data_IF_218653357212
#
_entry.id   IF_218653357212
#
_cell.length_a   1.000
_cell.length_b   1.000
_cell.length_c   1.000
_cell.angle_alpha   90.00
_cell.angle_beta   90.00
_cell.angle_gamma   90.00
#
_symmetry.space_group_name_H-M   'P 1'
#
loop_
_entity.id
_entity.type
_entity.pdbx_description
1 polymer ?
#
# COMPACT_ATOMS: atom_id res chain seq x y z
N UNK A 1 2.42 14.98 0.69
CA UNK A 1 4.23 14.26 -0.04
C UNK A 1 4.75 14.00 0.73
N UNK A 2 5.37 12.97 0.30
CA UNK A 2 6.77 12.51 1.26
C UNK A 2 8.08 12.59 0.30
N UNK A 3 9.20 13.04 1.06
CA UNK A 3 10.48 13.29 0.60
C UNK A 3 11.07 11.56 0.52
N UNK A 4 11.17 10.91 -0.83
CA UNK A 4 11.66 9.75 -0.55
C UNK A 4 12.88 9.65 -1.08
N UNK A 5 14.10 10.44 -1.31
CA UNK A 5 15.19 11.21 -1.71
C UNK A 5 15.89 10.98 -0.09
N UNK A 6 17.64 11.02 -0.06
CA UNK A 6 18.27 11.20 0.71
C UNK A 6 18.66 12.61 1.35
N UNK A 7 18.52 13.40 0.78
CA UNK A 7 18.57 14.82 1.28
C UNK A 7 17.48 15.70 1.31
N UNK A 8 17.52 17.13 1.67
CA UNK A 8 16.37 17.91 2.07
C UNK A 8 15.52 18.40 0.51
N UNK A 9 14.68 18.29 0.48
CA UNK A 9 13.82 18.33 -1.06
C UNK A 9 13.50 19.93 -0.56
N UNK A 10 13.34 20.68 -1.74
CA UNK A 10 12.87 21.74 -1.93
C UNK A 10 11.65 21.91 -2.85
N UNK A 11 10.22 22.26 -2.04
CA UNK A 11 8.89 22.37 -3.17
C UNK A 11 8.68 23.42 -3.55
N UNK A 12 8.87 24.19 -3.06
CA UNK A 12 8.86 25.60 -3.72
C UNK A 12 8.69 25.54 -5.49
N UNK A 13 7.58 26.17 -5.58
CA UNK A 13 7.31 26.12 -7.19
C UNK A 13 6.44 24.90 -7.87
N UNK A 14 6.50 23.98 -6.45
CA UNK A 14 5.86 22.70 -6.92
C UNK A 14 4.02 22.87 -6.76
N UNK A 15 3.27 22.23 -7.68
CA UNK A 15 1.73 22.37 -7.68
C UNK A 15 1.50 21.46 -7.75
N UNK A 16 0.02 21.59 -7.20
CA UNK A 16 -1.17 19.95 -7.13
C UNK A 16 -2.20 20.77 -7.66
N UNK A 17 -2.82 19.76 -8.38
CA UNK A 17 -3.90 19.82 -9.32
C UNK A 17 -5.10 18.65 -9.02
N UNK A 18 -6.06 18.96 -8.91
CA UNK A 18 -6.86 17.64 -9.32
C UNK A 18 -7.46 16.86 -10.56
N UNK A 19 -8.23 16.53 -11.09
CA UNK A 19 -8.78 16.21 -12.21
C UNK A 19 -8.79 17.28 -13.09
N UNK A 20 -8.80 18.49 -13.17
CA UNK A 20 -9.06 19.35 -13.92
C UNK A 20 -7.60 20.08 -14.13
N UNK A 21 -7.06 20.89 -14.97
CA UNK A 21 -6.00 21.26 -15.84
C UNK A 21 -5.67 22.76 -14.82
N UNK A 22 -7.23 23.02 -14.75
CA UNK A 22 -7.07 25.16 -14.03
C UNK A 22 -7.30 24.92 -13.09
N UNK A 23 -7.68 23.80 -12.00
CA UNK A 23 -7.45 23.99 -10.98
C UNK A 23 -5.57 23.45 -10.33
N UNK A 24 -5.01 24.46 -10.04
CA UNK A 24 -4.18 24.82 -9.74
C UNK A 24 -3.50 25.45 -8.60
N UNK A 25 -2.91 25.05 -7.65
CA UNK A 25 -2.26 25.07 -6.44
C UNK A 25 -0.62 25.14 -6.34
N UNK A 26 -0.23 26.44 -6.14
CA UNK A 26 1.63 25.95 -5.85
C UNK A 26 2.02 26.25 -4.63
N UNK A 27 3.11 25.43 -4.09
CA UNK A 27 3.77 25.90 -2.35
C UNK A 27 4.53 27.04 -2.88
N UNK A 28 4.62 27.89 -1.82
CA UNK A 28 5.39 29.45 -2.00
C UNK A 28 6.23 29.23 -1.56
N UNK A 29 7.43 30.02 -1.96
CA UNK A 29 9.38 29.93 -1.12
C UNK A 29 9.35 29.24 -0.14
N UNK A 30 10.90 28.38 0.34
CA UNK A 30 10.79 28.23 1.80
C UNK A 30 10.06 27.17 2.12
N UNK A 31 9.45 26.18 1.33
CA UNK A 31 8.61 25.21 1.42
C UNK A 31 10.31 24.04 1.28
N UNK A 32 10.60 23.34 2.50
CA UNK A 32 11.36 22.15 2.66
C UNK A 32 11.01 20.82 3.26
N UNK A 33 11.14 19.31 3.04
CA UNK A 33 10.89 18.64 3.47
C UNK A 33 12.09 17.79 3.48
N UNK A 34 12.80 17.57 5.04
CA UNK A 34 13.83 16.24 5.27
C UNK A 34 13.40 15.21 4.44
N UNK A 35 15.00 14.53 4.34
CA UNK A 35 14.61 12.96 3.88
C UNK A 35 14.31 12.03 4.26
N UNK A 36 12.92 11.38 4.23
CA UNK A 36 11.36 10.23 5.11
C UNK A 36 11.19 11.70 5.56
N UNK A 37 11.11 12.73 5.52
CA UNK A 37 10.04 13.54 5.89
C UNK A 37 8.74 13.68 5.28
N UNK A 38 7.72 14.09 5.86
CA UNK A 38 6.39 14.67 5.12
C UNK A 38 6.00 15.91 4.84
N UNK A 39 6.19 16.40 4.16
CA UNK A 39 4.47 17.25 3.93
C UNK A 39 2.94 17.13 3.95
N UNK A 40 2.42 17.89 5.19
CA UNK A 40 1.01 18.04 4.56
C UNK A 40 0.03 19.45 4.19
N UNK A 41 -0.50 18.86 3.35
CA UNK A 41 -1.67 20.05 2.85
C UNK A 41 -2.72 19.99 3.23
N UNK A 42 -3.43 21.14 4.10
CA UNK A 42 -4.92 20.77 4.30
C UNK A 42 -5.50 22.36 3.25
N UNK A 43 -7.00 21.67 3.94
CA UNK A 43 -8.03 22.93 3.53
C UNK A 43 -7.39 23.95 3.59
N UNK A 44 -6.50 24.31 4.42
CA UNK A 44 -6.29 25.89 4.59
C UNK A 44 -4.83 26.20 4.65
N UNK A 45 -3.84 25.31 4.12
CA UNK A 45 -2.72 26.02 3.51
C UNK A 45 -2.56 26.59 2.65
N UNK A 46 -2.26 27.58 3.11
CA UNK A 46 -1.79 28.77 1.96
C UNK A 46 0.00 28.50 1.28
N UNK A 47 -1.07 29.02 -0.27
CA UNK A 47 0.11 29.00 -0.95
C UNK A 47 -0.09 29.86 -1.92
N UNK A 48 -0.37 29.78 -3.14
CA UNK A 48 -0.68 30.33 -4.59
C UNK A 48 -1.34 29.84 -5.28
N UNK A 49 -3.02 30.58 -6.01
CA UNK A 49 -3.85 29.58 -6.75
C UNK A 49 -3.75 30.40 -8.39
N UNK A 50 -3.38 29.73 -9.23
CA UNK A 50 -3.58 29.97 -10.91
C UNK A 50 -4.64 30.87 -10.90
N UNK A 51 -4.46 32.11 -11.16
CA UNK A 51 -5.96 32.76 -12.26
C UNK A 51 -5.86 33.05 -13.44
N UNK A 52 -6.43 32.27 -13.88
CA UNK A 52 -6.79 32.05 -15.74
C UNK A 52 -7.09 33.63 -16.41
N UNK A 53 -7.59 34.51 -15.59
CA UNK A 53 -8.14 36.22 -16.49
C UNK A 53 -6.44 36.86 -16.07
N UNK A 54 -5.63 36.51 -15.54
CA UNK A 54 -4.34 37.41 -15.25
C UNK A 54 -3.18 36.55 -15.60
N UNK A 55 -3.43 35.02 -15.88
CA UNK A 55 -2.17 34.07 -16.41
C UNK A 55 -1.43 34.32 -14.82
N UNK A 56 -1.12 34.31 -13.80
CA UNK A 56 -0.33 34.94 -12.66
C UNK A 56 -1.10 33.85 -11.96
N UNK A 57 -0.32 33.62 -10.83
CA UNK A 57 -0.48 33.32 -9.28
C UNK A 57 -0.51 34.00 -8.46
N UNK A 58 -1.62 33.84 -7.20
CA UNK A 58 -2.12 35.03 -6.10
C UNK A 58 -1.96 34.17 -5.33
N UNK A 59 -1.69 34.85 -3.99
CA UNK A 59 -1.96 34.32 -2.94
C UNK A 59 -3.01 33.53 -2.52
N UNK A 60 -3.43 32.64 -1.70
CA UNK A 60 -4.42 31.95 -1.34
C UNK A 60 -4.54 30.48 -0.85
N UNK A 61 -5.38 29.56 -0.63
CA UNK A 61 -5.81 28.53 -0.02
C UNK A 61 -6.08 27.54 -1.12
N UNK A 62 -5.35 26.01 -0.24
CA UNK A 62 -5.31 24.80 -1.36
C UNK A 62 -7.22 24.56 -1.70
N UNK A 63 -8.17 24.66 -0.58
CA UNK A 63 -9.44 24.28 -0.87
C UNK A 63 -10.45 25.64 -1.89
N UNK A 64 -9.25 26.90 -2.31
CA UNK A 64 -10.02 27.60 -3.20
C UNK A 64 -9.36 27.12 -4.36
N UNK A 65 -8.54 26.31 -4.41
CA UNK A 65 -8.19 25.75 -5.87
C UNK A 65 -8.31 24.55 -6.24
N UNK A 66 -8.44 23.59 -5.34
CA UNK A 66 -8.50 22.36 -5.45
C UNK A 66 -9.92 21.85 -4.95
N UNK A 67 -10.78 20.83 -5.60
CA UNK A 67 -12.29 20.61 -4.97
C UNK A 67 -11.61 19.14 -5.09
N UNK A 68 -12.14 18.39 -3.98
CA UNK A 68 -11.54 16.64 -3.95
C UNK A 68 -13.02 16.42 -3.69
N UNK A 69 -13.57 15.50 -4.68
CA UNK A 69 -14.95 15.22 -4.80
C UNK A 69 -15.13 13.50 -5.13
N UNK A 70 -15.91 12.92 -5.55
CA UNK A 70 -16.18 11.23 -6.09
C UNK A 70 -15.56 11.50 -7.26
N UNK A 71 -15.03 11.06 -7.78
CA UNK A 71 -14.52 10.38 -9.39
C UNK A 71 -13.01 11.08 -9.81
N UNK A 72 -12.37 11.55 -8.53
CA UNK A 72 -11.46 12.90 -9.03
C UNK A 72 -9.90 12.00 -8.42
N UNK A 73 -8.85 13.53 -8.79
CA UNK A 73 -7.68 12.56 -8.70
C UNK A 73 -6.64 14.04 -7.49
N UNK A 74 -5.60 13.44 -7.36
CA UNK A 74 -4.31 14.61 -7.03
C UNK A 74 -3.49 14.10 -7.77
N UNK A 75 -2.59 15.23 -8.56
CA UNK A 75 -1.27 15.11 -9.27
C UNK A 75 -0.69 16.26 -9.07
N UNK A 76 0.70 15.55 -8.90
CA UNK A 76 1.94 16.32 -8.28
C UNK A 76 2.94 16.88 -9.27
N UNK A 77 2.76 18.35 -9.18
CA UNK A 77 3.84 18.48 -10.77
C UNK A 77 4.89 19.28 -10.02
N UNK A 78 6.26 19.27 -10.84
CA UNK A 78 7.22 19.88 -10.42
C UNK A 78 7.39 21.51 -10.90
N UNK A 79 8.40 21.82 -10.27
CA UNK A 79 8.34 23.50 -10.75
C UNK A 79 8.96 23.73 -12.30
N UNK A 80 8.98 22.61 -12.80
CA UNK A 80 9.18 22.95 -14.60
C UNK A 80 8.09 22.32 -15.35
N UNK A 81 6.46 21.70 -14.37
CA UNK A 81 5.61 21.12 -14.93
C UNK A 81 5.64 19.88 -15.45
N UNK A 82 6.72 19.07 -14.80
CA UNK A 82 6.19 17.78 -15.19
C UNK A 82 5.72 17.08 -13.99
N UNK A 83 4.80 16.08 -14.23
CA UNK A 83 4.28 15.39 -13.23
C UNK A 83 5.05 14.39 -12.88
N UNK A 84 5.18 14.24 -10.99
CA UNK A 84 5.81 13.20 -10.37
C UNK A 84 5.12 12.76 -9.76
N UNK A 85 4.09 12.86 -9.24
CA UNK A 85 3.70 11.59 -8.89
C UNK A 85 1.05 11.62 -9.19
N UNK A 86 1.11 10.50 -9.32
CA UNK A 86 -1.04 10.74 -9.25
C UNK A 86 -1.45 9.67 -8.62
N UNK A 87 -2.46 10.02 -8.26
CA UNK A 87 -3.80 9.11 -7.43
C UNK A 87 -5.18 9.57 -8.14
N UNK A 88 -5.84 8.56 -8.37
CA UNK A 88 -7.45 8.44 -8.95
C UNK A 88 -8.32 7.91 -7.72
N UNK A 89 -9.38 7.61 -8.05
CA UNK A 89 -10.03 7.52 -7.27
C UNK A 89 -11.61 7.23 -7.72
N UNK A 90 -12.61 6.47 -7.53
CA UNK A 90 -13.46 6.58 -8.16
C UNK A 90 -14.95 7.25 -7.03
N UNK A 91 -14.73 6.61 -6.07
CA UNK A 91 -15.50 7.39 -4.64
C UNK A 91 -14.70 7.83 -3.38
N UNK A 92 -15.97 8.83 -2.32
CA UNK A 92 -14.80 9.38 -1.21
C UNK A 92 -14.12 7.80 -0.75
N UNK A 93 -13.12 8.12 -0.37
CA UNK A 93 -12.03 6.75 0.08
C UNK A 93 -11.10 7.63 1.19
N UNK A 94 -10.38 7.37 2.08
CA UNK A 94 -9.42 7.47 2.30
C UNK A 94 -7.99 6.60 2.20
N UNK A 95 -7.32 7.07 0.87
CA UNK A 95 -6.62 6.38 0.21
C UNK A 95 -5.29 6.96 0.61
N UNK A 96 -4.03 6.05 0.64
CA UNK A 96 -2.49 5.94 0.64
C UNK A 96 -1.70 4.79 0.30
N UNK A 97 0.01 4.61 0.15
CA UNK A 97 0.29 4.17 -0.58
C UNK A 97 0.86 3.13 0.46
N UNK A 98 1.13 1.69 0.25
CA UNK A 98 1.78 0.90 1.03
C UNK A 98 2.67 -0.20 -0.38
N UNK A 99 3.83 -0.26 0.23
CA UNK A 99 4.48 0.08 1.24
C UNK A 99 3.93 1.79 1.35
N UNK A 100 4.76 2.35 2.04
CA UNK A 100 4.43 3.87 2.79
C UNK A 100 5.05 4.47 2.22
N UNK A 101 4.74 5.39 1.39
CA UNK A 101 5.62 6.28 0.06
C UNK A 101 5.97 5.63 -0.92
N UNK A 102 6.03 4.04 -1.05
CA UNK A 102 6.72 3.35 -2.31
C UNK A 102 6.07 2.62 -3.02
N UNK A 103 4.85 1.69 -2.22
CA UNK A 103 3.82 1.13 -3.03
C UNK A 103 2.42 1.33 -3.94
N UNK A 104 1.67 1.11 -3.88
CA UNK A 104 0.76 1.04 -4.90
C UNK A 104 -0.85 1.95 -4.15
N UNK A 105 -1.41 2.68 -4.24
CA UNK A 105 -2.24 3.29 -3.11
C UNK A 105 -3.41 2.16 -2.97
N UNK A 106 -3.95 2.60 -1.88
CA UNK A 106 -4.92 1.22 -1.48
C UNK A 106 -5.92 2.09 -0.16
N UNK A 107 -6.89 1.30 0.03
CA UNK A 107 -7.89 2.01 1.54
C UNK A 107 -7.07 1.91 2.58
N UNK A 108 -7.04 3.29 3.17
CA UNK A 108 -6.16 2.86 4.92
C UNK A 108 -6.59 3.29 5.35
N UNK A 109 -6.25 3.54 6.68
CA UNK A 109 -6.64 4.30 7.99
C UNK A 109 -6.59 5.27 7.87
N UNK A 110 -6.87 6.88 8.59
CA UNK A 110 -6.83 8.37 8.09
C UNK A 110 -5.44 8.11 9.31
N UNK A 111 -4.30 8.62 8.63
CA UNK A 111 -2.92 8.99 9.19
C UNK A 111 -2.33 10.46 8.85
N UNK A 112 -3.20 11.36 8.61
CA UNK A 112 -2.42 12.60 8.24
C UNK A 112 -0.86 12.83 9.32
N UNK A 113 -0.15 13.20 8.36
CA UNK A 113 0.94 13.61 9.08
C UNK A 113 1.55 12.98 10.04
N UNK A 114 1.77 11.55 9.23
CA UNK A 114 2.24 9.60 10.27
C UNK A 114 2.38 8.89 8.78
N UNK A 115 3.09 7.78 9.30
CA UNK A 115 3.42 7.13 7.90
C UNK A 115 1.84 6.35 7.92
N UNK A 116 1.56 5.91 6.73
CA UNK A 116 0.32 5.01 6.45
C UNK A 116 0.27 4.08 6.84
N UNK A 117 -0.88 3.32 7.75
CA UNK A 117 -1.50 2.12 8.16
C UNK A 117 -2.62 2.01 7.34
N UNK A 118 -2.43 0.81 6.62
CA UNK A 118 -3.62 0.20 5.88
C UNK A 118 -4.34 -0.81 6.97
N UNK A 119 -5.63 -1.10 6.22
CA UNK A 119 -6.32 -2.11 6.96
C UNK A 119 -5.54 -3.33 6.78
N UNK A 120 -4.93 -3.94 7.35
CA UNK A 120 -4.42 -4.88 7.13
C UNK A 120 -5.23 -6.56 7.65
N UNK A 121 -5.50 -7.33 6.94
CA UNK A 121 -6.40 -8.28 7.50
C UNK A 121 -6.12 -8.75 8.87
N UNK A 122 -6.88 -9.47 9.67
CA UNK A 122 -6.15 -9.96 10.86
C UNK A 122 -6.41 -11.61 10.53
N UNK A 123 -5.32 -11.88 9.24
CA UNK A 123 -5.70 -12.90 9.26
C UNK A 123 -3.78 -13.54 9.52
N UNK A 124 -3.94 -14.64 10.13
CA UNK A 124 -2.59 -15.20 10.80
C UNK A 124 -2.63 -16.42 11.02
N UNK A 125 -1.52 -16.81 10.76
CA UNK A 125 -0.94 -18.91 10.56
C UNK A 125 -1.47 -19.19 11.71
N UNK A 126 -2.16 -20.33 11.70
CA UNK A 126 -2.93 -20.77 12.94
C UNK A 126 -1.84 -22.23 12.63
N UNK A 127 -1.82 -22.89 11.75
CA UNK A 127 -0.78 -24.46 12.14
C UNK A 127 -0.15 -24.33 10.33
N UNK A 128 1.04 -25.18 10.85
CA UNK A 128 2.29 -25.14 9.99
C UNK A 128 2.46 -27.22 10.20
N UNK A 129 2.25 -27.72 9.11
CA UNK A 129 2.46 -29.42 9.28
C UNK A 129 3.66 -29.38 8.49
N UNK A 130 4.57 -30.03 8.66
CA UNK A 130 5.71 -30.01 7.64
C UNK A 130 6.59 -31.74 8.28
N UNK A 131 6.48 -32.94 7.50
CA UNK A 131 7.35 -33.78 7.76
C UNK A 131 8.66 -33.94 6.28
N UNK A 132 9.72 -33.49 7.25
CA UNK A 132 11.11 -32.93 6.98
C UNK A 132 11.65 -34.64 6.39
N UNK A 133 11.09 -35.72 6.41
CA UNK A 133 11.51 -37.16 5.97
C UNK A 133 10.07 -37.39 4.47
N UNK A 134 9.53 -36.73 4.92
CA UNK A 134 8.28 -36.91 3.59
C UNK A 134 7.46 -35.53 3.15
N UNK A 135 8.11 -35.15 2.09
CA UNK A 135 7.59 -34.00 1.63
C UNK A 135 5.97 -33.90 1.34
N UNK A 136 5.33 -34.50 0.75
CA UNK A 136 4.12 -34.78 0.48
C UNK A 136 2.83 -34.51 1.38
N UNK A 137 3.29 -33.96 2.50
CA UNK A 137 2.31 -33.77 2.98
C UNK A 137 2.38 -32.47 4.14
N UNK A 138 3.25 -31.80 3.39
CA UNK A 138 3.48 -30.29 4.30
C UNK A 138 2.50 -29.68 3.92
N UNK A 139 1.52 -28.67 4.62
CA UNK A 139 0.42 -27.86 4.53
C UNK A 139 0.90 -26.33 5.80
N UNK A 140 -0.11 -25.87 5.40
CA UNK A 140 0.05 -24.37 6.38
C UNK A 140 -1.32 -23.56 6.02
N UNK A 141 -2.08 -23.53 7.39
CA UNK A 141 -3.30 -23.10 7.70
C UNK A 141 -3.24 -22.16 8.24
N UNK A 142 -4.35 -20.71 7.38
CA UNK A 142 -4.29 -19.75 7.70
C UNK A 142 -6.15 -19.30 8.24
N UNK A 143 -6.06 -18.38 9.37
CA UNK A 143 -7.59 -18.46 10.22
C UNK A 143 -7.94 -16.57 10.10
N UNK A 144 -8.69 -16.44 9.97
CA UNK A 144 -9.19 -15.02 10.17
C UNK A 144 -9.84 -14.87 11.58
N UNK A 145 -8.86 -14.45 12.03
CA UNK A 145 -8.97 -13.81 13.65
C UNK A 145 -9.66 -12.47 13.60
N UNK A 146 -9.94 -11.74 12.04
CA UNK A 146 -10.71 -10.80 12.49
C UNK A 146 -12.13 -10.79 12.22
N UNK A 147 -12.39 -9.38 12.53
CA UNK A 147 -14.18 -9.16 12.40
C UNK A 147 -14.93 -8.92 10.68
N UNK A 148 -14.28 -8.98 9.56
CA UNK A 148 -14.84 -8.74 8.70
C UNK A 148 -14.20 -10.17 7.41
N UNK A 149 -15.11 -10.35 7.04
CA UNK A 149 -14.43 -11.09 5.56
C UNK A 149 -13.66 -10.78 5.04
N UNK A 150 -12.34 -11.75 4.33
CA UNK A 150 -11.57 -11.49 3.64
C UNK A 150 -11.42 -12.07 2.02
N UNK A 151 -11.36 -11.28 1.06
CA UNK A 151 -10.54 -11.78 0.19
C UNK A 151 -10.01 -11.98 0.15
N UNK A 152 -9.23 -13.19 0.01
CA UNK A 152 -7.78 -14.50 -0.55
C UNK A 152 -7.70 -14.54 -1.30
N UNK A 153 -7.88 -13.94 -3.03
CA UNK A 153 -7.79 -14.39 -3.94
C UNK A 153 -6.77 -14.27 -4.55
N UNK A 154 -5.74 -14.38 -5.15
CA UNK A 154 -4.27 -14.53 -5.43
C UNK A 154 -3.69 -14.50 -4.05
N UNK A 155 -3.94 -14.90 -2.70
CA UNK A 155 -2.82 -15.10 -1.99
C UNK A 155 -1.80 -16.30 -2.21
N UNK A 156 -0.79 -16.00 -1.66
CA UNK A 156 0.19 -16.75 -1.55
C UNK A 156 1.16 -17.14 -0.58
N UNK A 157 2.08 -17.59 -0.40
CA UNK A 157 3.00 -18.11 0.40
C UNK A 157 4.64 -18.46 0.08
N UNK A 158 5.65 -18.17 0.32
CA UNK A 158 6.99 -18.59 0.52
C UNK A 158 7.73 -19.53 1.95
N UNK A 159 8.58 -19.75 1.79
CA UNK A 159 9.33 -20.26 2.78
C UNK A 159 10.68 -18.99 2.85
N UNK A 160 11.62 -19.22 3.78
CA UNK A 160 12.75 -18.06 3.51
C UNK A 160 13.55 -17.91 2.27
N UNK A 161 13.23 -18.81 1.58
CA UNK A 161 13.82 -18.41 -0.24
C UNK A 161 13.43 -18.64 -1.40
N UNK A 162 12.28 -16.88 -1.40
CA UNK A 162 11.37 -16.34 -2.46
C UNK A 162 11.31 -16.25 -3.74
N UNK A 163 13.08 -16.13 -3.41
CA UNK A 163 13.20 -15.99 -4.98
C UNK A 163 13.91 -17.03 -5.74
N UNK A 164 13.73 -18.46 -5.56
CA UNK A 164 14.05 -19.40 -5.82
C UNK A 164 12.50 -20.37 -6.03
N UNK A 165 11.78 -20.01 -5.16
CA UNK A 165 10.43 -20.89 -5.47
C UNK A 165 9.13 -19.95 -6.16
N UNK A 166 9.31 -18.84 -7.19
CA UNK A 166 8.33 -18.05 -7.35
C UNK A 166 7.82 -18.87 -8.60
N UNK A 167 8.43 -20.36 -9.48
CA UNK A 167 7.41 -20.89 -10.80
C UNK A 167 6.90 -22.50 -9.82
N UNK A 168 7.32 -22.35 -8.25
CA UNK A 168 6.35 -23.78 -7.34
C UNK A 168 5.54 -23.43 -6.72
N UNK A 169 4.97 -21.95 -6.44
CA UNK A 169 3.95 -21.54 -6.20
C UNK A 169 2.36 -21.32 -7.38
N UNK A 170 1.59 -21.91 -6.82
CA UNK A 170 -0.18 -21.89 -7.16
C UNK A 170 -0.77 -20.51 -6.28
N UNK A 171 -1.12 -19.28 -6.33
CA UNK A 171 -1.77 -18.06 -5.63
C UNK A 171 -3.10 -18.94 -5.59
N UNK A 172 -3.72 -18.59 -4.77
CA UNK A 172 -5.66 -18.95 -4.11
C UNK A 172 -6.65 -18.61 -4.97
N UNK A 173 -6.72 -19.48 -5.43
CA UNK A 173 -7.74 -19.59 -7.17
C UNK A 173 -8.92 -18.14 -6.30
N UNK A 174 -9.48 -16.99 -7.48
CA UNK A 174 -10.44 -16.48 -7.34
C UNK A 174 -11.61 -16.40 -6.60
N UNK A 175 -12.53 -15.83 -5.89
CA UNK A 175 -13.27 -15.82 -5.20
C UNK A 175 -13.71 -16.51 -3.83
N UNK A 176 -12.37 -16.72 -3.31
CA UNK A 176 -12.52 -17.06 -2.06
C UNK A 176 -12.45 -16.44 -1.10
N UNK A 177 -12.87 -16.25 -0.14
CA UNK A 177 -13.64 -15.03 0.78
C UNK A 177 -13.73 -16.46 2.84
N UNK A 178 -12.91 -15.78 3.34
CA UNK A 178 -12.66 -16.33 4.20
C UNK A 178 -13.60 -15.20 5.25
N UNK A 179 -14.82 -15.68 5.61
CA UNK A 179 -15.72 -15.25 6.98
C UNK A 179 -14.66 -15.19 8.20
N UNK A 180 -15.18 -14.29 9.47
CA UNK A 180 -14.59 -14.73 10.72
C UNK A 180 -14.68 -15.47 11.28
N UNK A 181 -13.18 -15.87 11.79
CA UNK A 181 -13.61 -17.15 11.97
C UNK A 181 -12.98 -18.46 11.49
N UNK A 182 -13.34 -18.28 9.78
CA UNK A 182 -12.77 -19.49 9.05
C UNK A 182 -11.59 -19.68 8.86
N UNK A 183 -10.96 -20.73 8.47
CA UNK A 183 -9.74 -21.13 8.16
C UNK A 183 -9.30 -21.57 6.71
N UNK A 184 -8.39 -21.60 5.88
CA UNK A 184 -7.19 -21.67 4.55
C UNK A 184 -6.85 -22.66 4.33
N UNK A 185 -6.34 -24.00 4.17
CA UNK A 185 -5.55 -24.77 4.00
C UNK A 185 -4.59 -24.69 2.58
N UNK A 186 -3.32 -24.08 3.02
CA UNK A 186 -2.24 -24.27 1.48
C UNK A 186 -2.21 -25.43 1.55
N UNK A 187 -1.99 -26.16 0.60
CA UNK A 187 -1.62 -27.71 0.51
C UNK A 187 -0.18 -27.91 -0.77
N UNK A 188 0.45 -28.49 -0.34
CA UNK A 188 1.33 -29.37 -0.99
C UNK A 188 1.09 -29.84 -2.47
N UNK A 189 1.43 -29.67 -3.67
CA UNK A 189 1.08 -29.92 -4.48
C UNK A 189 -0.51 -29.43 -5.36
N UNK A 190 -1.13 -28.50 -4.37
CA UNK A 190 -2.09 -27.41 -4.94
C UNK A 190 -1.49 -25.98 -4.82
N UNK A 191 -1.28 -25.75 -3.97
CA UNK A 191 -0.60 -24.29 -3.50
C UNK A 191 0.79 -23.82 -4.07
N UNK A 192 1.59 -25.03 -3.58
CA UNK A 192 3.34 -24.88 -3.66
C UNK A 192 3.41 -26.38 -4.03
N UNK A 193 5.05 -26.44 -4.26
CA UNK A 193 5.60 -27.11 -4.63
C UNK A 193 6.97 -27.49 -4.12
N UNK A 194 7.43 -27.38 -3.45
CA UNK A 194 8.58 -26.66 -1.79
C UNK A 194 7.85 -27.09 -0.66
N UNK A 195 8.96 -27.82 -0.10
CA UNK A 195 8.66 -28.33 1.56
C UNK A 195 9.24 -27.30 2.69
N UNK A 196 9.57 -27.38 3.74
CA UNK A 196 9.51 -26.66 4.56
C UNK A 196 10.07 -27.57 5.45
N UNK A 197 12.13 -27.27 5.25
CA UNK A 197 12.81 -27.57 6.21
C UNK A 197 12.85 -26.93 7.39
N UNK A 198 13.77 -27.79 8.79
CA UNK A 198 13.75 -27.58 10.18
C UNK A 198 14.12 -26.05 9.97
N UNK A 199 14.72 -25.53 9.86
CA UNK A 199 14.39 -23.96 10.07
C UNK A 199 13.68 -22.89 9.01
N UNK A 200 12.76 -23.51 8.09
CA UNK A 200 12.36 -22.27 7.58
C UNK A 200 11.11 -21.88 7.88
N UNK A 201 10.65 -20.64 7.68
CA UNK A 201 10.13 -19.63 7.75
C UNK A 201 8.70 -19.26 6.70
N UNK A 202 7.79 -19.33 7.23
CA UNK A 202 6.23 -19.18 6.57
C UNK A 202 6.06 -17.75 6.46
N UNK A 203 5.95 -17.24 5.39
CA UNK A 203 5.44 -16.03 5.01
C UNK A 203 4.43 -15.85 4.18
N UNK A 204 3.17 -14.85 5.17
CA UNK A 204 1.96 -15.68 3.65
C UNK A 204 2.13 -13.66 2.92
N UNK A 205 1.50 -13.75 1.85
CA UNK A 205 1.73 -12.59 0.97
C UNK A 205 0.06 -12.29 0.53
N UNK A 206 -0.29 -10.73 0.10
CA UNK A 206 -1.58 -11.18 -0.75
C UNK A 206 -1.35 -10.80 -2.31
N UNK A 207 -2.02 -11.13 -2.70
CA UNK A 207 -2.28 -10.89 -4.22
C UNK A 207 -1.14 -9.49 -4.65
N UNK A 208 -0.97 -8.81 -3.92
CA UNK A 208 0.18 -7.26 -4.19
C UNK A 208 1.45 -7.67 -4.04
N UNK A 209 1.07 -9.08 -3.66
CA UNK A 209 2.94 -9.09 -3.19
C UNK A 209 3.08 -8.50 -1.26
N UNK A 210 2.27 -8.36 -0.72
CA UNK A 210 2.67 -7.70 0.44
C UNK A 210 2.49 -8.65 1.74
N UNK A 211 3.22 -8.97 2.41
CA UNK A 211 3.40 -9.64 3.72
C UNK A 211 2.42 -9.09 4.54
N UNK A 212 1.23 -10.43 4.73
CA UNK A 212 0.93 -10.26 5.74
C UNK A 212 0.97 -11.00 7.10
N UNK A 213 1.69 -12.14 7.03
CA UNK A 213 1.73 -12.56 8.45
C UNK A 213 3.25 -13.58 8.24
N UNK A 214 4.09 -14.03 9.11
CA UNK A 214 5.36 -14.65 9.48
C UNK A 214 5.55 -15.41 10.51
N UNK A 215 5.98 -17.01 9.99
CA UNK A 215 6.18 -17.66 11.24
C UNK A 215 7.29 -18.43 11.09
N UNK A 216 8.02 -18.15 12.20
CA UNK A 216 9.11 -19.23 11.82
C UNK A 216 8.73 -20.35 12.15
N UNK A 217 9.03 -21.60 11.96
CA UNK A 217 8.78 -23.38 12.55
C UNK A 217 9.17 -23.35 14.10
N UNK A 218 7.82 -23.53 14.48
CA UNK A 218 8.22 -23.65 16.08
C UNK A 218 7.51 -24.96 16.11
N UNK A 219 8.46 -26.04 16.11
CA UNK A 219 8.08 -27.47 16.39
C UNK A 219 6.52 -27.43 17.27
N UNK A 220 5.33 -27.25 16.48
CA UNK A 220 4.39 -27.76 17.49
C UNK A 220 3.97 -29.27 17.92
N UNK A 221 4.26 -29.57 19.14
CA UNK A 221 4.12 -30.94 19.58
C UNK A 221 3.58 -31.95 19.88
#
# INVERSE_FOLDING_TARGET
MMNLGTGTMDLSGYEIRDNSDDHRWQFVEGHTVEAGGLFVVEATTVGKVYNDETDSYVEGTFESAIDIGSGDSIRIYDRYGNIVDECSWTEHASIGRYPDGTGSFVIMKETKGQANDWYKPQVVINEVESDCEDIVTDWVEIYNAGSSDVDISGWYLYDNAPVGHAADITPVTEGIVLAPGEFYTFEINKDFTFGFGKNDKVTIFNKDGFILHSADKRKVI
#
